data_IF_725333181607
#
_entry.id   IF_725333181607
#
_cell.length_a   1.000
_cell.length_b   1.000
_cell.length_c   1.000
_cell.angle_alpha   90.00
_cell.angle_beta   90.00
_cell.angle_gamma   90.00
#
_symmetry.space_group_name_H-M   'P 1'
#
loop_
_entity.id
_entity.type
_entity.pdbx_description
1 polymer ?
#
# COMPACT_ATOMS: atom_id res chain seq x y z
N UNK A 1 -24.25 7.12 -5.88
CA UNK A 1 -25.43 8.46 -5.93
C UNK A 1 -26.64 8.28 -6.40
N UNK A 2 -27.80 9.21 -6.05
CA UNK A 2 -28.65 9.37 -6.74
C UNK A 2 -29.60 8.18 -6.08
N UNK A 3 -29.40 7.00 -4.97
CA UNK A 3 -30.38 6.58 -4.17
C UNK A 3 -31.28 7.43 -3.19
N UNK A 4 -32.55 7.91 -2.92
CA UNK A 4 -33.15 8.39 -2.29
C UNK A 4 -32.78 8.58 -0.47
N UNK A 5 -32.39 7.55 -0.26
CA UNK A 5 -31.59 7.15 1.40
C UNK A 5 -30.60 8.27 1.49
N UNK A 6 -29.25 8.75 0.10
CA UNK A 6 -28.15 9.49 -0.26
C UNK A 6 -28.51 10.91 0.13
N UNK A 7 -29.84 11.20 -0.66
CA UNK A 7 -30.21 12.60 -0.83
C UNK A 7 -29.61 13.65 0.56
N UNK A 8 -29.92 13.15 1.67
CA UNK A 8 -29.28 14.26 2.58
C UNK A 8 -28.18 14.61 2.98
N UNK A 9 -27.27 13.70 2.27
CA UNK A 9 -25.87 13.34 1.67
C UNK A 9 -25.46 14.33 0.80
N UNK A 10 -25.75 13.97 -0.05
CA UNK A 10 -25.26 14.58 -1.37
C UNK A 10 -25.85 16.05 -1.53
N UNK A 11 -27.18 16.52 -1.19
CA UNK A 11 -27.52 18.36 -0.63
C UNK A 11 -25.98 18.51 0.27
N UNK A 12 -25.34 18.38 1.15
CA UNK A 12 -24.15 18.72 2.03
C UNK A 12 -22.78 18.43 1.16
N UNK A 13 -22.62 17.69 0.08
CA UNK A 13 -21.36 17.63 0.31
C UNK A 13 -20.77 19.08 -0.52
N UNK A 14 -21.29 20.30 -1.31
CA UNK A 14 -20.85 21.42 -1.59
C UNK A 14 -20.25 22.04 -0.58
N UNK A 15 -21.19 22.26 0.81
CA UNK A 15 -21.04 23.00 1.68
C UNK A 15 -19.99 22.44 2.70
N UNK A 16 -19.37 21.06 2.51
CA UNK A 16 -18.63 20.37 3.23
C UNK A 16 -17.40 20.50 3.08
N UNK A 17 -17.02 20.75 1.20
CA UNK A 17 -15.79 20.89 0.75
C UNK A 17 -15.83 22.19 0.47
N UNK A 18 -16.59 23.04 0.58
CA UNK A 18 -16.31 24.50 0.66
C UNK A 18 -15.70 25.14 2.38
N UNK A 19 -16.31 24.06 3.30
CA UNK A 19 -15.65 24.49 4.49
C UNK A 19 -14.02 23.24 4.86
N UNK A 20 -13.82 22.72 3.70
CA UNK A 20 -12.85 21.67 3.84
C UNK A 20 -11.87 22.58 3.20
N UNK A 21 -12.00 23.51 2.11
CA UNK A 21 -11.07 24.36 1.19
C UNK A 21 -11.03 25.81 2.07
N UNK A 22 -11.50 25.92 2.95
CA UNK A 22 -11.73 27.48 3.80
C UNK A 22 -10.59 26.86 5.05
N UNK A 23 -10.25 25.62 5.20
CA UNK A 23 -9.82 25.17 6.58
C UNK A 23 -8.42 25.50 6.67
N UNK A 24 -7.79 25.99 7.90
CA UNK A 24 -6.28 25.66 7.97
C UNK A 24 -5.63 24.46 7.77
N UNK A 25 -4.61 24.44 6.65
CA UNK A 25 -3.98 23.46 6.39
C UNK A 25 -4.78 22.30 5.36
N UNK A 26 -5.42 22.83 4.67
CA UNK A 26 -6.16 21.89 4.17
C UNK A 26 -5.21 22.59 2.26
N UNK A 27 -4.60 21.41 1.53
CA UNK A 27 -4.10 21.53 0.49
C UNK A 27 -5.10 21.09 -0.85
N UNK A 28 -5.34 19.76 -0.68
CA UNK A 28 -6.12 18.95 -1.97
C UNK A 28 -7.21 18.62 -1.66
N UNK A 29 -8.09 18.19 -2.44
CA UNK A 29 -9.06 17.04 -2.47
C UNK A 29 -9.42 16.36 -4.07
N UNK A 30 -9.65 15.54 -4.00
CA UNK A 30 -10.17 14.58 -5.47
C UNK A 30 -11.16 15.56 -5.87
N UNK A 31 -11.08 16.05 -6.81
CA UNK A 31 -11.78 16.88 -7.08
C UNK A 31 -13.61 15.57 -7.20
N UNK A 32 -14.19 15.30 -6.89
CA UNK A 32 -15.29 14.74 -7.11
C UNK A 32 -16.50 15.98 -8.00
N UNK A 33 -16.17 16.24 -9.00
CA UNK A 33 -17.40 16.47 -9.31
C UNK A 33 -18.29 15.40 -9.74
N UNK A 34 -18.84 15.73 -8.95
CA UNK A 34 -20.37 14.05 -8.31
C UNK A 34 -21.32 13.94 -9.99
N UNK A 35 -20.76 14.20 -10.46
CA UNK A 35 -21.53 14.01 -12.36
C UNK A 35 -20.09 13.12 -13.15
N UNK A 36 -19.15 12.68 -12.44
CA UNK A 36 -18.42 11.57 -13.49
C UNK A 36 -18.19 10.49 -12.44
N UNK A 37 -19.36 9.99 -11.88
CA UNK A 37 -19.51 8.44 -11.37
C UNK A 37 -19.09 7.84 -12.47
N UNK A 38 -18.62 7.75 -13.45
CA UNK A 38 -18.01 6.45 -14.33
C UNK A 38 -16.57 5.98 -13.81
N UNK A 39 -15.87 7.30 -13.17
CA UNK A 39 -14.44 6.44 -12.74
C UNK A 39 -14.39 5.98 -11.20
N UNK A 40 -15.25 5.37 -11.02
CA UNK A 40 -15.45 4.74 -9.57
C UNK A 40 -14.48 3.26 -9.18
N UNK A 41 -13.65 3.38 -8.48
CA UNK A 41 -12.58 2.11 -8.64
C UNK A 41 -13.49 1.13 -8.19
N UNK A 42 -14.64 0.86 -7.77
CA UNK A 42 -14.62 -0.35 -7.15
C UNK A 42 -16.11 -0.66 -8.09
N UNK A 43 -16.43 -1.71 -8.49
CA UNK A 43 -17.31 -2.49 -9.17
C UNK A 43 -18.73 -2.26 -8.07
N UNK A 44 -18.80 -1.48 -7.34
CA UNK A 44 -19.85 -1.44 -6.55
C UNK A 44 -20.12 -0.16 -6.37
N UNK A 45 -21.07 -0.01 -7.06
CA UNK A 45 -21.81 1.85 -7.46
C UNK A 45 -22.07 2.26 -6.28
N UNK A 46 -22.52 1.38 -5.00
CA UNK A 46 -22.63 1.62 -3.52
C UNK A 46 -21.37 2.23 -2.71
N UNK A 47 -20.62 2.41 -3.04
CA UNK A 47 -19.36 2.69 -2.46
C UNK A 47 -19.03 4.21 -3.08
N UNK A 48 -18.70 5.10 -2.30
CA UNK A 48 -18.27 6.30 -2.15
C UNK A 48 -17.12 6.42 -1.45
N UNK A 49 -15.61 6.72 -2.87
CA UNK A 49 -14.68 7.17 -2.09
C UNK A 49 -14.32 8.78 -2.53
N UNK A 50 -13.73 9.33 -0.98
CA UNK A 50 -13.08 10.84 -1.41
C UNK A 50 -11.88 10.66 -0.59
N UNK A 51 -11.05 11.45 -1.40
CA UNK A 51 -9.21 12.17 -0.73
C UNK A 51 -9.10 12.92 -0.48
N UNK A 52 -8.37 13.47 0.32
CA UNK A 52 -7.85 15.23 0.84
C UNK A 52 -6.24 14.96 1.25
N UNK A 53 -5.89 15.99 0.74
CA UNK A 53 -4.28 15.83 1.37
C UNK A 53 -4.40 17.39 2.06
N UNK A 54 -3.37 17.26 3.36
CA UNK A 54 -3.66 18.60 4.57
C UNK A 54 -1.97 18.71 5.15
N UNK A 55 -1.66 19.74 5.48
CA UNK A 55 -0.28 20.00 6.04
C UNK A 55 0.14 19.02 7.20
N UNK A 56 -0.84 18.89 7.54
CA UNK A 56 -1.23 18.04 9.16
C UNK A 56 -1.78 17.27 9.61
N UNK A 57 -1.68 16.32 10.32
CA UNK A 57 -2.75 15.43 10.65
C UNK A 57 -3.69 16.25 11.75
N UNK A 58 -3.22 16.92 12.43
CA UNK A 58 -3.75 17.92 13.66
C UNK A 58 -4.94 18.82 12.85
N UNK A 59 -4.48 19.34 11.64
CA UNK A 59 -5.54 20.07 11.27
C UNK A 59 -6.80 19.53 10.36
N UNK A 60 -5.92 18.38 10.21
CA UNK A 60 -7.07 17.30 9.37
C UNK A 60 -7.89 17.07 10.86
N UNK A 61 -7.48 16.90 11.36
CA UNK A 61 -8.45 16.15 13.29
C UNK A 61 -9.14 17.81 13.27
N UNK A 62 -8.76 19.02 13.36
CA UNK A 62 -9.70 19.88 13.87
C UNK A 62 -10.62 20.39 12.73
N UNK A 63 -10.76 20.02 11.43
CA UNK A 63 -11.68 19.99 10.43
C UNK A 63 -12.23 19.27 10.56
N UNK A 64 -12.22 17.71 10.84
CA UNK A 64 -13.38 16.66 10.81
C UNK A 64 -14.10 16.90 11.82
N UNK A 65 -13.41 16.70 13.10
CA UNK A 65 -13.90 16.72 14.64
C UNK A 65 -14.69 18.03 15.27
N UNK A 66 -14.66 18.78 14.88
CA UNK A 66 -15.14 20.46 15.11
C UNK A 66 -16.25 21.04 13.89
N UNK A 67 -16.93 21.58 14.38
CA UNK A 67 -17.46 22.46 13.77
C UNK A 67 -18.47 21.53 12.92
N UNK A 68 -18.87 22.57 11.55
CA UNK A 68 -19.86 21.89 10.69
C UNK A 68 -18.99 20.41 10.29
N UNK A 69 -18.36 20.19 9.68
CA UNK A 69 -18.11 18.94 9.44
C UNK A 69 -18.16 17.21 10.21
N UNK A 70 -18.27 18.19 12.05
CA UNK A 70 -18.58 17.15 12.93
C UNK A 70 -19.60 16.79 12.86
N UNK A 71 -20.62 17.59 12.77
CA UNK A 71 -22.13 17.54 12.57
C UNK A 71 -22.61 16.87 11.93
N UNK A 72 -21.85 16.88 10.55
CA UNK A 72 -21.98 16.09 8.79
C UNK A 72 -21.60 14.61 8.91
N UNK A 73 -20.49 14.27 9.87
CA UNK A 73 -20.02 13.39 10.12
C UNK A 73 -20.70 12.51 11.60
N UNK A 74 -21.31 12.78 12.26
CA UNK A 74 -22.04 12.31 13.70
C UNK A 74 -23.68 11.91 12.84
N UNK A 75 -23.99 12.33 11.78
CA UNK A 75 -25.56 12.08 10.51
C UNK A 75 -24.74 10.63 9.83
N UNK A 76 -23.67 10.70 9.78
CA UNK A 76 -23.62 9.63 8.60
C UNK A 76 -24.13 8.12 8.51
N UNK A 77 -24.44 7.81 10.11
CA UNK A 77 -24.98 6.25 10.18
C UNK A 77 -26.92 6.57 9.10
N UNK A 78 -27.28 8.26 9.03
CA UNK A 78 -28.08 8.17 8.57
C UNK A 78 -28.47 7.48 6.90
N UNK A 79 -27.11 7.72 6.11
CA UNK A 79 -26.74 7.42 5.10
C UNK A 79 -25.73 6.44 4.85
N UNK A 80 -25.22 6.04 5.37
CA UNK A 80 -23.95 5.25 5.01
C UNK A 80 -24.26 3.64 6.07
N UNK A 81 -24.30 2.29 5.99
CA UNK A 81 -24.22 1.25 6.09
C UNK A 81 -22.59 1.05 6.77
N UNK A 82 -21.77 1.50 6.45
CA UNK A 82 -20.56 1.78 6.76
C UNK A 82 -19.44 2.77 6.33
N UNK A 83 -18.46 2.46 7.09
CA UNK A 83 -17.77 4.22 6.76
C UNK A 83 -16.23 3.62 6.80
N UNK A 84 -15.19 3.93 6.02
CA UNK A 84 -14.01 3.47 7.11
C UNK A 84 -12.83 5.10 6.33
N UNK A 85 -11.91 5.34 7.43
CA UNK A 85 -10.92 6.16 6.95
C UNK A 85 -9.56 6.35 7.33
N UNK A 86 -8.82 6.29 6.30
CA UNK A 86 -7.61 5.47 5.83
C UNK A 86 -6.61 7.01 6.14
N UNK A 87 -5.30 7.15 6.74
CA UNK A 87 -3.98 8.25 6.42
C UNK A 87 -2.98 7.90 6.52
N UNK A 88 -2.13 8.52 5.74
CA UNK A 88 -0.87 7.81 5.45
C UNK A 88 0.04 9.70 5.19
N UNK A 89 1.11 9.20 5.09
CA UNK A 89 2.09 10.28 4.97
C UNK A 89 2.44 9.95 3.33
N UNK A 90 2.63 11.52 2.75
CA UNK A 90 2.63 11.84 1.45
C UNK A 90 4.13 12.62 1.26
N UNK A 91 5.15 12.32 0.39
CA UNK A 91 5.94 13.82 0.16
C UNK A 91 5.50 14.83 0.31
N UNK A 92 6.36 15.91 0.57
CA UNK A 92 5.43 17.18 0.43
C UNK A 92 5.34 17.56 -1.58
N UNK A 93 4.69 18.13 -1.39
CA UNK A 93 4.45 18.23 -3.06
C UNK A 93 3.84 17.47 -3.86
N UNK A 94 3.40 16.14 -3.49
CA UNK A 94 2.71 15.17 -4.18
C UNK A 94 1.21 14.95 -3.90
N UNK A 95 0.84 14.76 -4.43
CA UNK A 95 -1.08 13.87 -4.57
C UNK A 95 -0.97 12.43 -4.56
N UNK A 96 -2.10 12.38 -3.92
CA UNK A 96 -2.07 11.10 -4.00
C UNK A 96 -3.12 10.44 -5.71
N UNK A 97 -2.84 9.46 -6.17
CA UNK A 97 -3.74 8.82 -6.91
C UNK A 97 -4.77 7.87 -6.21
N UNK A 98 -5.87 8.06 -7.34
CA UNK A 98 -6.99 7.08 -6.65
C UNK A 98 -6.91 5.63 -6.49
N UNK A 99 -5.94 4.99 -7.34
CA UNK A 99 -4.83 3.88 -6.91
C UNK A 99 -4.38 3.86 -5.78
N UNK A 100 -3.74 4.78 -5.58
CA UNK A 100 -2.68 4.69 -4.20
C UNK A 100 -3.67 4.31 -2.96
N UNK A 101 -5.02 5.05 -3.41
CA UNK A 101 -5.75 5.20 -2.54
C UNK A 101 -6.59 3.88 -1.97
N UNK A 102 -6.72 3.37 -2.75
CA UNK A 102 -7.29 1.96 -2.72
C UNK A 102 -6.22 1.21 -2.44
N UNK A 103 -5.06 0.86 -2.54
CA UNK A 103 -4.12 0.45 -1.94
C UNK A 103 -3.97 0.59 -0.38
N UNK A 104 -4.05 1.45 0.26
CA UNK A 104 -3.93 2.06 0.94
C UNK A 104 -4.92 1.41 1.83
N UNK A 105 -6.28 1.72 1.37
CA UNK A 105 -7.66 0.88 2.05
C UNK A 105 -7.29 -0.58 2.19
N UNK A 106 -7.09 -1.09 1.18
CA UNK A 106 -6.54 -2.38 1.21
C UNK A 106 -5.98 -3.25 1.95
N UNK A 107 -4.62 -2.37 1.97
CA UNK A 107 -3.19 -2.75 2.92
C UNK A 107 -4.29 -2.32 4.31
N UNK A 108 -4.93 -1.75 4.63
CA UNK A 108 -5.67 -1.35 6.28
C UNK A 108 -6.41 -2.15 6.33
N UNK A 109 -7.29 -2.35 5.94
CA UNK A 109 -8.18 -3.97 6.02
C UNK A 109 -7.59 -5.30 6.27
N UNK A 110 -6.14 -5.31 5.80
CA UNK A 110 -5.66 -6.75 5.71
C UNK A 110 -4.87 -6.38 7.08
N UNK A 111 -4.01 -5.32 7.60
CA UNK A 111 -3.02 -5.36 8.32
C UNK A 111 -3.60 -4.36 9.37
N UNK A 112 -4.13 -3.41 9.82
CA UNK A 112 -4.74 -3.02 10.56
C UNK A 112 -3.70 -1.91 10.56
N UNK A 113 -3.63 -0.57 11.42
CA UNK A 113 -3.10 0.68 12.06
C UNK A 113 -1.50 0.07 11.47
N UNK A 114 -1.07 0.62 10.86
CA UNK A 114 0.30 1.03 10.53
C UNK A 114 0.84 2.30 10.33
N UNK A 115 2.15 2.40 10.15
CA UNK A 115 2.77 3.65 9.66
C UNK A 115 2.13 3.60 8.11
N UNK A 116 2.31 3.16 7.46
CA UNK A 116 2.04 2.80 6.44
C UNK A 116 0.77 3.14 5.74
N UNK A 117 -0.66 2.71 6.88
CA UNK A 117 -1.67 3.41 6.71
C UNK A 117 -2.75 3.03 8.08
N UNK A 118 -2.90 4.22 8.32
CA UNK A 118 -3.41 4.53 10.05
C UNK A 118 -5.14 5.29 10.17
N UNK A 119 -5.40 5.41 11.07
CA UNK A 119 -6.93 6.17 11.32
C UNK A 119 -6.44 7.51 11.94
N UNK A 120 -7.33 8.39 12.03
CA UNK A 120 -7.67 9.58 12.32
C UNK A 120 -7.01 9.82 13.76
N UNK A 121 -7.32 9.04 14.97
CA UNK A 121 -7.18 8.25 16.17
C UNK A 121 -5.98 8.65 16.64
N UNK A 122 -5.05 8.03 15.72
CA UNK A 122 -3.64 7.63 16.09
C UNK A 122 -2.90 8.69 15.87
N UNK A 123 -1.56 8.42 16.29
CA UNK A 123 -0.27 9.10 16.40
C UNK A 123 0.74 7.75 16.12
N UNK A 124 1.13 8.28 14.56
CA UNK A 124 2.12 7.42 13.65
C UNK A 124 3.46 8.05 13.34
N UNK A 125 4.64 7.38 13.41
CA UNK A 125 5.86 7.56 13.03
C UNK A 125 5.48 8.37 11.57
N UNK A 126 6.44 9.41 11.18
CA UNK A 126 6.48 10.02 9.66
C UNK A 126 7.41 8.19 9.17
N UNK A 127 5.89 7.82 8.16
CA UNK A 127 6.74 6.61 6.60
C UNK A 127 6.65 7.34 5.94
N UNK A 128 7.64 7.66 4.98
CA UNK A 128 7.71 8.42 3.56
C UNK A 128 8.72 7.21 2.52
N UNK A 129 8.12 6.96 1.89
CA UNK A 129 8.53 5.60 1.13
C UNK A 129 8.79 6.68 -0.93
N UNK A 130 10.34 6.50 -0.83
CA UNK A 130 10.67 7.32 -2.13
C UNK A 130 11.71 6.00 -3.19
N UNK A 131 11.47 6.44 -4.12
CA UNK A 131 11.88 5.37 -5.58
C UNK A 131 13.69 5.86 -5.16
N UNK A 132 14.64 5.50 -4.96
CA UNK A 132 16.10 5.54 -4.97
C UNK A 132 16.73 4.91 -6.30
N UNK A 133 18.12 5.28 -7.06
CA UNK A 133 18.85 4.05 -7.39
C UNK A 133 19.51 3.52 -6.84
N UNK A 134 19.99 2.55 -7.21
CA UNK A 134 21.11 1.59 -6.88
C UNK A 134 22.64 2.09 -6.81
N UNK A 135 23.02 3.27 -7.36
CA UNK A 135 23.66 4.54 -7.19
C UNK A 135 24.07 4.86 -5.77
N UNK A 136 23.03 4.90 -4.81
CA UNK A 136 22.46 6.14 -4.31
C UNK A 136 23.60 5.10 -3.23
N UNK A 137 23.96 5.97 -2.18
CA UNK A 137 24.81 5.36 -1.18
C UNK A 137 23.82 4.56 0.42
N UNK A 138 23.00 5.35 0.28
CA UNK A 138 21.83 4.85 1.27
C UNK A 138 21.03 3.45 0.42
N UNK A 139 20.98 3.19 -0.12
CA UNK A 139 20.72 1.92 -1.13
C UNK A 139 21.66 1.10 -0.78
N UNK A 140 22.71 1.03 -1.49
CA UNK A 140 23.79 0.53 -1.40
C UNK A 140 24.21 -0.68 0.57
N UNK A 141 24.21 0.74 1.38
CA UNK A 141 24.40 0.39 2.53
C UNK A 141 23.17 -0.70 2.81
N UNK A 142 21.67 -0.26 2.61
CA UNK A 142 20.78 -1.35 2.92
C UNK A 142 20.71 -2.53 2.64
N UNK A 143 21.34 -2.48 1.32
CA UNK A 143 21.67 -3.69 0.32
C UNK A 143 22.42 -4.92 1.16
N UNK A 144 24.00 -3.88 2.09
CA UNK A 144 25.25 -4.57 2.58
C UNK A 144 24.17 -5.15 3.74
N UNK A 145 22.90 -4.60 4.29
CA UNK A 145 22.74 -5.21 5.44
C UNK A 145 21.61 -6.28 5.23
N UNK A 146 20.82 -6.39 4.25
CA UNK A 146 20.08 -7.34 3.67
C UNK A 146 21.17 -8.50 3.39
N UNK A 147 22.30 -8.42 2.68
CA UNK A 147 23.29 -9.31 2.69
C UNK A 147 24.36 -10.12 3.45
N UNK A 148 24.79 -9.11 4.62
CA UNK A 148 24.80 -9.97 5.98
C UNK A 148 24.04 -10.94 6.61
N UNK A 149 22.64 -10.27 6.56
CA UNK A 149 21.46 -11.24 7.09
C UNK A 149 20.76 -12.51 6.30
N UNK A 150 21.23 -12.27 4.94
CA UNK A 150 21.06 -13.47 3.73
C UNK A 150 22.21 -14.10 4.59
N UNK A 151 23.69 -13.91 4.15
CA UNK A 151 24.66 -14.79 4.86
C UNK A 151 24.76 -15.07 6.32
N UNK A 152 23.88 -15.25 6.95
CA UNK A 152 23.96 -15.44 8.79
C UNK A 152 22.82 -16.41 8.68
N UNK A 153 21.43 -16.37 7.64
CA UNK A 153 20.65 -17.09 7.95
C UNK A 153 21.27 -18.33 6.60
N UNK A 154 21.69 -17.68 5.35
CA UNK A 154 21.99 -19.31 4.55
C UNK A 154 22.74 -20.29 5.10
N UNK A 155 22.43 -21.98 5.20
CA UNK A 155 22.81 -22.76 5.03
C UNK A 155 23.85 -23.42 5.08
N UNK A 156 25.12 -23.63 5.80
CA UNK A 156 26.48 -23.83 5.28
C UNK A 156 26.86 -25.05 4.22
N UNK A 157 27.59 -24.44 3.09
CA UNK A 157 28.00 -24.77 2.21
C UNK A 157 26.76 -24.41 0.71
N UNK A 158 26.02 -23.44 0.74
CA UNK A 158 24.73 -22.34 0.45
C UNK A 158 25.42 -21.05 -0.34
N UNK A 159 25.25 -21.18 -1.91
CA UNK A 159 25.73 -19.89 -2.43
C UNK A 159 24.82 -19.19 -3.14
N UNK A 160 23.76 -18.14 -2.58
CA UNK A 160 22.49 -17.91 -3.32
C UNK A 160 22.38 -16.32 -3.11
N UNK A 161 24.00 -15.87 -3.95
CA UNK A 161 23.69 -14.43 -4.33
C UNK A 161 23.60 -14.33 -5.55
N UNK A 162 22.13 -14.04 -5.75
CA UNK A 162 21.82 -13.63 -7.60
C UNK A 162 22.36 -12.14 -7.50
N UNK A 163 22.69 -12.08 -8.72
CA UNK A 163 22.97 -10.46 -9.12
C UNK A 163 21.68 -9.75 -9.39
N UNK A 164 21.60 -8.02 -8.97
CA UNK A 164 20.68 -7.32 -9.44
C UNK A 164 21.24 -6.47 -10.26
N UNK A 165 20.77 -6.43 -11.37
CA UNK A 165 20.82 -5.81 -12.16
C UNK A 165 20.29 -4.47 -12.67
N UNK A 166 21.56 -3.37 -12.53
CA UNK A 166 21.52 -2.01 -12.23
C UNK A 166 20.46 -0.76 -12.89
N UNK A 167 21.09 -1.71 -13.93
CA UNK A 167 20.41 -1.20 -15.95
C UNK A 167 18.81 -1.27 -15.11
N UNK A 168 18.33 -2.58 -15.58
CA UNK A 168 16.75 -2.50 -14.92
C UNK A 168 16.28 -2.06 -14.35
N UNK A 169 16.70 -2.14 -12.86
CA UNK A 169 15.97 -1.47 -12.01
C UNK A 169 16.13 -0.39 -11.64
N UNK A 170 16.93 0.47 -12.25
CA UNK A 170 16.68 2.28 -12.22
C UNK A 170 16.33 2.96 -13.63
N UNK A 171 16.08 2.11 -14.50
CA UNK A 171 14.88 2.56 -15.58
C UNK A 171 14.02 2.43 -15.24
N UNK A 172 12.69 3.75 -14.68
CA UNK A 172 11.56 3.58 -14.46
C UNK A 172 10.31 2.35 -15.28
N UNK A 173 10.67 2.25 -16.32
CA UNK A 173 10.30 1.37 -17.17
C UNK A 173 10.33 0.01 -17.11
N UNK A 174 11.22 -0.73 -16.70
CA UNK A 174 11.66 -1.86 -16.17
C UNK A 174 12.28 -2.39 -14.72
N UNK A 175 11.78 -1.19 -13.61
CA UNK A 175 12.20 -1.71 -12.82
C UNK A 175 11.79 -0.46 -11.46
N UNK A 176 12.09 -0.59 -10.38
CA UNK A 176 12.01 0.61 -9.20
C UNK A 176 13.15 0.01 -8.10
N UNK A 177 14.08 0.47 -7.27
CA UNK A 177 14.86 0.37 -6.11
C UNK A 177 13.87 1.72 -5.11
N UNK A 178 13.22 1.10 -4.09
CA UNK A 178 12.70 1.74 -3.18
C UNK A 178 13.00 1.50 -1.63
N UNK A 179 13.00 3.26 -0.81
CA UNK A 179 13.82 3.16 0.60
C UNK A 179 12.50 3.86 1.69
N UNK A 180 12.06 3.01 2.66
CA UNK A 180 11.52 3.35 3.37
C UNK A 180 12.15 4.25 4.46
N UNK A 181 11.81 5.41 4.67
CA UNK A 181 12.45 6.18 5.76
C UNK A 181 11.29 6.15 6.76
N UNK A 182 11.73 6.06 8.20
CA UNK A 182 10.77 6.43 9.20
C UNK A 182 11.24 7.46 10.25
N UNK A 183 10.93 8.24 10.65
CA UNK A 183 11.11 9.28 10.93
C UNK A 183 12.29 10.09 10.72
N UNK A 184 12.96 10.04 9.20
CA UNK A 184 14.03 10.84 9.02
C UNK A 184 14.94 9.67 8.81
N UNK A 185 14.18 8.28 9.27
CA UNK A 185 15.72 7.40 8.53
C UNK A 185 15.77 6.01 8.09
N UNK A 186 16.65 5.49 7.26
CA UNK A 186 16.44 4.74 6.46
C UNK A 186 16.02 3.10 6.84
N UNK A 187 14.25 2.76 6.85
CA UNK A 187 14.49 1.60 7.92
C UNK A 187 14.33 0.36 7.21
N UNK A 188 13.89 0.09 5.61
CA UNK A 188 13.19 -0.57 5.07
C UNK A 188 13.58 -0.67 3.69
N UNK A 189 14.30 -1.77 2.52
CA UNK A 189 14.03 -1.48 1.22
C UNK A 189 13.43 -2.38 0.68
N UNK A 190 13.20 -2.38 -0.64
CA UNK A 190 12.93 -3.41 -2.20
C UNK A 190 12.84 -2.59 -3.07
N UNK A 191 13.44 -3.67 -4.67
CA UNK A 191 13.32 -3.36 -5.24
C UNK A 191 12.11 -4.59 -6.22
N UNK A 192 11.75 -4.31 -7.64
CA UNK A 192 11.70 -4.79 -8.68
C UNK A 192 11.95 -4.56 -9.80
N UNK A 193 12.00 -5.49 -10.69
CA UNK A 193 12.71 -5.77 -11.99
C UNK A 193 11.19 -6.25 -12.92
N UNK A 194 11.62 -6.01 -14.32
CA UNK A 194 10.53 -6.80 -15.14
C UNK A 194 11.53 -8.11 -15.89
N UNK A 195 11.17 -8.76 -15.70
CA UNK A 195 11.59 -10.50 -16.54
C UNK A 195 11.27 -9.84 -18.18
N UNK A 196 12.49 -9.96 -18.49
CA UNK A 196 12.31 -10.04 -19.95
C UNK A 196 13.27 -11.22 -20.72
N UNK A 197 13.70 -12.38 -20.09
CA UNK A 197 13.92 -13.46 -20.70
C UNK A 197 13.16 -14.34 -20.92
N UNK A 198 11.76 -14.52 -20.82
CA UNK A 198 10.66 -14.96 -20.44
C UNK A 198 9.31 -14.03 -22.01
N UNK A 199 9.81 -14.76 -23.28
CA UNK A 199 9.12 -14.35 -24.33
C UNK A 199 7.37 -14.32 -24.20
N UNK A 200 7.45 -15.54 -23.33
CA UNK A 200 6.01 -16.43 -23.33
C UNK A 200 5.30 -15.10 -22.29
N UNK A 201 6.12 -14.84 -21.21
CA UNK A 201 5.40 -13.95 -20.44
C UNK A 201 6.04 -12.19 -20.15
N UNK A 202 5.79 -11.12 -21.10
CA UNK A 202 5.95 -10.58 -21.28
C UNK A 202 5.68 -9.35 -19.73
N UNK A 203 4.66 -9.85 -19.36
CA UNK A 203 4.10 -8.64 -18.45
C UNK A 203 4.43 -9.04 -17.22
N UNK A 204 5.77 -10.07 -16.67
CA UNK A 204 5.69 -10.58 -15.25
C UNK A 204 7.25 -9.86 -15.17
N UNK A 205 6.97 -9.44 -13.63
CA UNK A 205 7.83 -8.51 -12.74
C UNK A 205 8.43 -10.10 -11.20
N UNK A 206 9.38 -9.52 -11.00
CA UNK A 206 10.06 -9.54 -10.24
C UNK A 206 10.54 -9.02 -8.62
N UNK A 207 10.04 -9.33 -7.97
CA UNK A 207 10.73 -8.45 -6.66
C UNK A 207 11.47 -9.35 -6.05
N UNK A 208 12.85 -7.98 -5.76
CA UNK A 208 14.28 -8.33 -5.31
C UNK A 208 14.42 -7.65 -4.02
N UNK A 209 15.51 -7.73 -3.56
CA UNK A 209 16.26 -7.03 -1.88
C UNK A 209 15.06 -6.60 -1.28
N UNK A 210 14.18 -7.22 -0.83
CA UNK A 210 13.53 -7.25 0.24
C UNK A 210 13.72 -7.01 1.83
N UNK A 211 13.82 -6.21 2.36
CA UNK A 211 14.90 -6.16 3.63
C UNK A 211 14.31 -4.80 4.61
N UNK A 212 13.87 -5.17 6.12
CA UNK A 212 13.68 -4.21 7.08
C UNK A 212 14.44 -4.00 7.99
N UNK A 213 14.82 -3.79 8.68
CA UNK A 213 15.32 -2.89 10.07
C UNK A 213 14.91 -3.88 10.99
N UNK A 214 16.00 -4.92 11.67
CA UNK A 214 15.26 -5.20 13.01
C UNK A 214 14.79 -4.94 13.91
N UNK A 215 15.70 -3.09 14.23
CA UNK A 215 15.21 -2.29 15.11
C UNK A 215 13.35 -1.84 15.21
N UNK A 216 12.62 -2.01 14.08
CA UNK A 216 11.51 -1.74 13.49
C UNK A 216 10.69 -2.99 13.38
N UNK A 217 11.16 -4.32 13.85
CA UNK A 217 10.19 -5.49 14.21
C UNK A 217 8.53 -4.91 14.74
N UNK A 218 7.94 -5.27 13.57
CA UNK A 218 6.44 -5.19 14.04
C UNK A 218 5.70 -3.89 13.62
N UNK A 219 6.21 -2.61 13.23
CA UNK A 219 5.75 -2.05 12.15
C UNK A 219 5.31 -1.80 10.84
N UNK A 220 5.45 -3.35 10.37
CA UNK A 220 5.10 -3.43 9.05
C UNK A 220 5.68 -3.56 7.93
N UNK A 221 7.08 -2.77 7.95
CA UNK A 221 7.77 -2.18 7.15
C UNK A 221 7.83 -3.26 5.92
N UNK A 222 8.06 -4.78 5.93
CA UNK A 222 8.56 -5.06 4.84
C UNK A 222 6.96 -5.50 4.16
N UNK A 223 5.96 -5.78 4.63
CA UNK A 223 4.59 -5.47 4.49
C UNK A 223 4.21 -4.28 3.38
N UNK A 224 4.42 -3.15 4.13
CA UNK A 224 4.26 -1.76 3.73
C UNK A 224 5.41 -1.28 1.96
N UNK A 225 6.66 -2.02 2.12
CA UNK A 225 7.64 -2.52 0.92
C UNK A 225 7.10 -3.34 -0.33
N UNK A 226 6.76 -4.18 0.23
CA UNK A 226 6.10 -5.02 -0.50
C UNK A 226 4.71 -4.64 -1.28
N UNK A 227 3.90 -3.96 -0.42
CA UNK A 227 2.60 -3.52 -1.23
C UNK A 227 3.38 -2.10 -2.49
N UNK A 228 4.45 -1.83 -1.81
CA UNK A 228 5.18 -0.40 -2.87
C UNK A 228 5.42 -0.87 -4.26
N UNK A 229 6.29 -1.99 -3.98
CA UNK A 229 6.59 -3.04 -5.35
C UNK A 229 5.50 -3.29 -5.66
N UNK A 230 4.37 -4.27 -5.31
CA UNK A 230 2.88 -4.33 -6.36
C UNK A 230 2.08 -3.14 -6.71
N UNK A 231 2.33 -1.86 -6.17
CA UNK A 231 1.53 -1.01 -6.48
C UNK A 231 2.91 -0.48 -7.67
N UNK A 232 3.65 -0.25 -7.55
CA UNK A 232 4.67 0.28 -8.83
C UNK A 232 4.67 -0.54 -9.92
N UNK A 233 5.01 -1.88 -10.06
CA UNK A 233 4.57 -3.04 -10.79
C UNK A 233 4.00 -3.21 -11.43
N UNK A 234 2.23 -2.91 -11.01
CA UNK A 234 0.73 -2.65 -11.62
C UNK A 234 1.02 -1.13 -12.41
N UNK A 235 1.55 -0.02 -11.82
CA UNK A 235 1.37 0.93 -13.10
C UNK A 235 2.28 0.87 -14.12
N UNK A 236 3.59 0.21 -14.03
CA UNK A 236 4.12 -0.24 -15.59
C UNK A 236 3.61 -1.54 -16.24
N UNK A 237 2.13 -1.77 -15.90
CA UNK A 237 1.59 -2.53 -16.73
C UNK A 237 2.03 -4.01 -16.18
N UNK A 238 2.27 -4.65 -15.41
CA UNK A 238 2.92 -5.86 -15.00
C UNK A 238 1.18 -6.74 -14.33
N UNK A 239 1.47 -7.81 -14.72
CA UNK A 239 0.10 -8.84 -14.20
C UNK A 239 0.32 -9.23 -13.68
N UNK A 240 2.12 -10.03 -13.37
CA UNK A 240 2.31 -10.93 -12.48
C UNK A 240 3.70 -10.56 -11.47
N UNK A 241 3.59 -11.03 -10.61
CA UNK A 241 4.84 -10.53 -9.96
C UNK A 241 5.08 -12.02 -9.07
N UNK A 242 6.71 -12.84 -9.54
CA UNK A 242 7.37 -13.68 -9.29
C UNK A 242 8.67 -13.09 -8.20
N UNK A 243 8.41 -13.73 -7.53
CA UNK A 243 10.04 -13.51 -6.41
C UNK A 243 10.35 -15.18 -6.30
N UNK A 244 11.93 -14.81 -5.73
CA UNK A 244 13.07 -15.89 -5.09
C UNK A 244 13.26 -16.11 -4.10
N UNK A 245 13.12 -16.51 -3.01
CA UNK A 245 13.59 -16.69 -1.32
C UNK A 245 14.15 -18.21 -0.93
N UNK A 246 14.81 -18.14 0.36
CA UNK A 246 15.00 -19.20 0.66
C UNK A 246 13.87 -19.86 1.32
N UNK A 247 13.72 -20.93 1.48
CA UNK A 247 12.25 -21.75 2.10
C UNK A 247 12.85 -21.78 3.91
N UNK A 248 14.40 -21.82 4.23
CA UNK A 248 14.50 -21.54 5.59
C UNK A 248 14.29 -19.83 5.91
N UNK A 249 13.74 -19.34 5.14
CA UNK A 249 13.27 -17.73 5.31
C UNK A 249 11.69 -17.37 5.50
N UNK A 250 11.78 -18.41 6.80
CA UNK A 250 10.36 -18.70 7.25
C UNK A 250 9.39 -17.35 7.19
N UNK A 251 10.05 -15.97 7.84
CA UNK A 251 9.09 -15.23 7.52
C UNK A 251 8.92 -13.84 6.86
N UNK A 252 9.68 -14.19 5.88
CA UNK A 252 9.61 -13.69 4.57
C UNK A 252 8.52 -14.70 3.53
N UNK A 253 8.64 -15.94 3.50
CA UNK A 253 7.27 -17.05 3.63
C UNK A 253 6.22 -16.65 3.85
N UNK A 254 6.31 -16.13 5.06
CA UNK A 254 4.91 -16.27 5.64
C UNK A 254 4.13 -15.24 4.84
N UNK A 255 5.12 -13.63 5.24
CA UNK A 255 4.53 -12.63 4.48
C UNK A 255 4.19 -12.45 3.00
N UNK A 256 5.07 -13.38 2.22
CA UNK A 256 4.43 -13.28 0.80
C UNK A 256 3.37 -14.19 0.65
N UNK A 257 3.42 -15.49 1.48
CA UNK A 257 2.04 -16.11 1.63
C UNK A 257 0.64 -15.43 1.95
N UNK A 258 1.18 -14.25 3.05
CA UNK A 258 0.02 -13.38 3.72
C UNK A 258 -0.56 -12.34 2.42
N UNK A 259 0.45 -12.13 1.31
CA UNK A 259 -0.07 -11.53 0.23
C UNK A 259 -0.59 -11.98 -1.03
N UNK A 260 -0.55 -13.16 -0.85
CA UNK A 260 -1.22 -14.14 -1.71
C UNK A 260 -0.55 -14.57 -3.04
N UNK A 261 1.10 -14.76 -2.64
CA UNK A 261 2.03 -15.58 -3.53
C UNK A 261 1.89 -17.20 -2.86
N UNK A 262 2.08 -17.95 -3.88
CA UNK A 262 2.62 -19.58 -3.97
C UNK A 262 3.32 -19.86 -4.57
N UNK A 263 3.80 -20.99 -4.20
CA UNK A 263 4.72 -21.78 -5.35
C UNK A 263 4.28 -21.58 -6.29
N UNK A 264 5.29 -21.41 -7.43
CA UNK A 264 5.64 -21.36 -8.76
C UNK A 264 6.82 -22.47 -9.52
N UNK A 265 6.89 -22.82 -10.74
CA UNK A 265 8.43 -23.64 -10.99
C UNK A 265 9.31 -22.61 -11.15
N UNK A 266 10.56 -22.63 -11.07
CA UNK A 266 11.90 -21.85 -10.84
C UNK A 266 12.06 -21.64 -12.56
N UNK A 267 12.52 -19.88 -12.73
CA UNK A 267 12.77 -19.54 -14.34
C UNK A 267 14.36 -19.28 -13.83
N UNK A 268 14.61 -19.09 -15.29
CA UNK A 268 16.15 -17.98 -15.10
C UNK A 268 17.29 -18.34 -14.35
N UNK A 269 17.85 -18.09 -13.51
CA UNK A 269 18.70 -18.24 -12.93
C UNK A 269 18.51 -19.32 -11.97
N UNK A 270 17.54 -19.71 -11.19
CA UNK A 270 17.22 -20.16 -10.56
C UNK A 270 16.50 -21.47 -10.49
N UNK A 271 16.63 -22.05 -11.44
CA UNK A 271 16.12 -23.25 -12.38
C UNK A 271 17.34 -24.04 -11.98
N UNK A 272 17.30 -25.27 -11.09
CA UNK A 272 18.10 -26.24 -10.68
C UNK A 272 18.91 -25.92 -9.16
N UNK A 273 18.41 -24.67 -8.68
CA UNK A 273 19.29 -24.51 -7.33
C UNK A 273 18.07 -25.15 -6.45
N UNK A 274 18.85 -26.18 -5.31
CA UNK A 274 18.67 -26.75 -4.54
C UNK A 274 17.91 -25.81 -3.16
N UNK A 275 18.13 -24.60 -3.62
CA UNK A 275 17.86 -23.66 -2.12
C UNK A 275 16.75 -22.64 -2.47
N UNK A 276 16.82 -22.58 -3.47
CA UNK A 276 15.56 -21.86 -3.89
C UNK A 276 14.00 -22.17 -4.21
N UNK A 277 13.66 -20.91 -3.63
CA UNK A 277 11.96 -21.27 -3.44
C UNK A 277 11.57 -20.14 -4.21
N UNK A 278 10.54 -20.57 -5.35
CA UNK A 278 9.88 -19.39 -6.41
C UNK A 278 8.84 -19.82 -6.10
N UNK A 279 7.97 -18.16 -5.76
CA UNK A 279 6.55 -17.84 -5.71
C UNK A 279 6.09 -16.85 -6.86
N UNK A 280 4.93 -17.16 -7.13
CA UNK A 280 4.13 -15.94 -8.00
C UNK A 280 3.00 -15.73 -7.70
N UNK A 281 2.32 -13.96 -7.84
CA UNK A 281 1.19 -14.01 -7.72
C UNK A 281 0.56 -12.91 -9.01
N UNK A 282 -0.41 -13.20 -9.11
CA UNK A 282 -1.28 -12.40 -10.26
C UNK A 282 -1.38 -11.28 -9.62
N UNK A 283 -0.81 -9.94 -10.86
CA UNK A 283 -1.54 -8.64 -9.77
C UNK A 283 -3.07 -7.98 -10.75
N UNK A 284 -3.61 -8.09 -10.21
CA UNK A 284 -4.80 -7.91 -10.91
C UNK A 284 -5.11 -6.66 -10.35
N UNK A 285 -6.64 -5.57 -10.77
CA UNK A 285 -6.65 -4.58 -10.15
C UNK A 285 -7.55 -4.82 -8.59
N UNK A 286 -7.33 -3.43 -7.92
CA UNK A 286 -8.25 -3.69 -7.11
C UNK A 286 -9.35 -2.75 -6.87
N UNK A 287 -10.59 -4.14 -7.44
CA UNK A 287 -12.06 -3.59 -7.43
C UNK A 287 -12.97 -4.02 -6.58
N UNK A 288 -12.32 -4.30 -5.20
CA UNK A 288 -13.59 -4.77 -4.49
C UNK A 288 -13.07 -4.20 -3.09
N UNK A 289 -13.98 -3.32 -2.30
CA UNK A 289 -13.47 -3.06 -1.45
C UNK A 289 -13.82 -4.35 -0.27
N UNK A 290 -12.58 -4.32 0.68
CA UNK A 290 -12.25 -4.74 1.98
C UNK A 290 -12.83 -4.37 3.40
N UNK A 291 -13.97 -4.90 3.70
CA UNK A 291 -14.04 -4.35 5.17
C UNK A 291 -12.55 -4.10 5.79
N UNK A 292 -12.28 -3.10 6.66
CA UNK A 292 -10.98 -3.26 7.96
C UNK A 292 -12.24 -4.65 9.15
N UNK A 293 -11.12 -5.27 9.38
CA UNK A 293 -11.42 -6.47 10.50
C UNK A 293 -11.39 -5.31 11.31
N UNK A 294 -12.71 -4.95 12.35
CA UNK A 294 -12.96 -3.89 13.10
C UNK A 294 -12.78 -4.33 14.39
N UNK A 295 -12.41 -3.55 14.98
CA UNK A 295 -11.61 -3.94 16.58
C UNK A 295 -13.21 -4.16 16.97
N UNK A 296 -13.35 -5.35 17.63
CA UNK A 296 -14.19 -5.72 18.33
C UNK A 296 -15.05 -4.55 18.88
N UNK A 297 -16.26 -4.03 18.79
CA UNK A 297 -17.01 -2.69 19.63
C UNK A 297 -18.37 -2.86 18.49
N UNK A 298 -19.66 -3.44 19.71
CA UNK A 298 -20.60 -3.83 19.48
C UNK A 298 -21.33 -4.42 18.00
N UNK A 299 -21.50 -5.47 18.25
CA UNK A 299 -22.32 -5.66 16.90
C UNK A 299 -23.75 -5.62 18.00
N UNK A 300 -24.57 -4.77 17.74
CA UNK A 300 -25.67 -4.39 17.61
C UNK A 300 -26.87 -5.02 16.63
N UNK A 301 -27.26 -5.98 17.19
CA UNK A 301 -28.15 -7.21 17.06
C UNK A 301 -29.69 -6.07 16.51
N UNK A 302 -29.11 -5.74 15.13
CA UNK A 302 -30.96 -5.38 14.87
C UNK A 302 -31.42 -6.32 14.74
N UNK A 303 -33.11 -6.17 15.23
CA UNK A 303 -33.98 -7.53 15.46
C UNK A 303 -34.77 -7.49 14.06
N UNK A 304 -35.43 -8.73 13.32
CA UNK A 304 -35.45 -8.63 12.29
C UNK A 304 -36.81 -8.23 12.13
N UNK A 305 -37.02 -8.11 10.49
CA UNK A 305 -38.29 -7.64 10.77
C UNK A 305 -39.60 -8.78 10.84
N UNK A 306 -40.62 -8.41 11.56
CA UNK A 306 -41.75 -9.25 11.62
C UNK A 306 -42.65 -8.93 10.13
#
# INVERSE_FOLDING_TARGET
MGHPATKGFEDLIDDTNAHAEAAPGFVWRHGIDTREVDDLPYDDKHITVNASVWESPDQLRDFAYRGFHRDVYRRRSEWFVDSAAVMWWLPRGTLPTMQECLERMDFFAEFGSTPFAFTTGERMPTLVIRRHTLADHVARELIGHLNLELRAATPEGANNFFHLEADKVDDPAMGGFFIAWLDGRPMACAAWRRIDDDADRPDTGEVKRMWASPDVRGARLGAAMLATVQAAARSQGITELRLETGEYLEAAVALYRRFGFSACESWGEYVGSPMSYTMSKPLGPITQWRRPAGRGGDAATSPGPQ
#
